data_IF_867127802017
#
_entry.id   IF_867127802017
#
_cell.length_a   1.000
_cell.length_b   1.000
_cell.length_c   1.000
_cell.angle_alpha   90.00
_cell.angle_beta   90.00
_cell.angle_gamma   90.00
#
_symmetry.space_group_name_H-M   'P 1'
#
loop_
_entity.id
_entity.type
_entity.pdbx_description
1 polymer ?
#
# COMPACT_ATOMS: atom_id res chain seq x y z
N UNK A 1 -10.86 26.33 11.72
CA UNK A 1 -9.88 26.40 10.76
C UNK A 1 -8.71 25.01 11.05
N UNK A 2 -8.38 24.32 10.13
CA UNK A 2 -7.83 23.03 10.08
C UNK A 2 -6.26 23.47 10.12
N UNK A 3 -5.78 23.57 11.23
CA UNK A 3 -4.50 23.39 11.48
C UNK A 3 -3.67 22.54 11.87
N UNK A 4 -3.42 21.92 10.42
CA UNK A 4 -2.41 20.57 10.43
C UNK A 4 -0.90 21.46 10.59
N UNK A 5 0.02 20.81 12.20
CA UNK A 5 1.03 21.13 12.16
C UNK A 5 1.87 20.14 11.08
N UNK A 6 2.88 20.82 10.92
CA UNK A 6 4.17 20.48 9.98
C UNK A 6 4.57 18.52 10.49
N UNK A 7 4.56 18.70 12.19
CA UNK A 7 4.66 17.38 12.46
C UNK A 7 3.48 16.61 11.89
N UNK A 8 2.28 17.08 12.05
CA UNK A 8 1.50 15.95 11.66
C UNK A 8 1.46 15.90 10.56
N UNK A 9 1.78 16.62 9.66
CA UNK A 9 1.81 16.23 8.32
C UNK A 9 2.94 15.35 8.43
N UNK A 10 4.14 15.23 8.69
CA UNK A 10 5.32 14.63 8.54
C UNK A 10 4.86 13.03 9.01
N UNK A 11 4.16 13.04 10.21
CA UNK A 11 3.61 11.23 11.00
C UNK A 11 2.55 10.81 9.83
N UNK A 12 1.56 11.73 9.25
CA UNK A 12 0.56 11.17 8.66
C UNK A 12 0.97 11.32 7.07
N UNK A 13 2.07 11.28 6.48
CA UNK A 13 2.84 10.86 5.09
C UNK A 13 3.60 9.44 5.60
N UNK A 14 4.84 9.68 6.64
CA UNK A 14 5.04 8.39 7.21
C UNK A 14 4.41 7.21 7.02
N UNK A 15 3.32 7.26 8.13
CA UNK A 15 1.99 6.56 8.45
C UNK A 15 1.00 6.31 6.85
N UNK A 16 1.26 7.06 5.69
CA UNK A 16 0.41 6.84 4.50
C UNK A 16 1.37 5.43 3.85
N UNK A 17 3.15 6.11 3.99
CA UNK A 17 4.10 5.25 3.56
C UNK A 17 3.59 4.02 3.99
N UNK A 18 4.15 3.66 5.48
CA UNK A 18 3.50 2.79 5.81
C UNK A 18 3.13 1.43 5.62
N UNK A 19 1.22 1.88 5.43
CA UNK A 19 0.38 1.90 5.24
C UNK A 19 -0.06 1.21 4.01
N UNK A 20 0.73 1.95 2.92
CA UNK A 20 0.46 1.56 1.46
C UNK A 20 1.72 0.11 0.97
N UNK A 21 2.88 0.80 1.65
CA UNK A 21 3.67 -0.39 1.73
C UNK A 21 2.99 -2.00 2.28
N UNK A 22 1.93 -1.97 2.91
CA UNK A 22 1.87 -3.29 3.91
C UNK A 22 0.64 -3.63 2.77
N UNK A 23 -0.10 -2.51 2.43
CA UNK A 23 -1.12 -3.13 1.42
C UNK A 23 -0.78 -3.51 0.16
N UNK A 24 0.22 -3.08 -0.05
CA UNK A 24 0.85 -3.42 -2.11
C UNK A 24 1.96 -5.02 -1.29
N UNK A 25 2.73 -4.80 -0.65
CA UNK A 25 3.80 -5.88 -0.98
C UNK A 25 3.74 -6.63 0.79
N UNK A 26 2.87 -6.32 1.18
CA UNK A 26 2.51 -7.68 2.89
C UNK A 26 1.92 -8.70 2.09
N UNK A 27 2.68 -9.99 2.02
CA UNK A 27 2.17 -11.65 2.25
C UNK A 27 1.06 -11.32 2.85
N UNK A 28 0.55 -10.94 3.85
CA UNK A 28 -0.57 -11.15 4.79
C UNK A 28 -1.93 -10.94 4.10
N UNK A 29 -1.43 -10.13 3.01
CA UNK A 29 -2.87 -9.51 2.27
C UNK A 29 -2.92 -10.77 0.82
N UNK A 30 -2.01 -11.71 0.73
CA UNK A 30 -2.25 -12.65 -0.20
C UNK A 30 -3.47 -13.32 -0.34
N UNK A 31 -4.66 -13.52 1.23
CA UNK A 31 -5.73 -13.81 1.04
C UNK A 31 -6.58 -12.57 0.14
N UNK A 32 -5.89 -11.19 -0.10
CA UNK A 32 -7.08 -10.23 -0.47
C UNK A 32 -6.34 -10.61 -1.72
N UNK A 33 -5.53 -10.91 -2.70
CA UNK A 33 -5.23 -10.73 -3.68
C UNK A 33 -5.47 -11.95 -4.72
N UNK A 34 -5.44 -13.23 -3.92
CA UNK A 34 -5.78 -14.70 -4.56
C UNK A 34 -7.14 -14.47 -4.93
N UNK A 35 -8.11 -13.79 -5.03
CA UNK A 35 -9.02 -13.60 -5.74
C UNK A 35 -9.05 -12.28 -6.92
N UNK A 36 -8.23 -11.73 -7.09
CA UNK A 36 -7.81 -11.16 -8.24
C UNK A 36 -6.73 -11.07 -9.38
N UNK A 37 -5.81 -12.08 -8.69
CA UNK A 37 -4.44 -12.09 -9.75
C UNK A 37 -4.32 -13.17 -10.07
N UNK A 38 -4.38 -13.73 -11.19
CA UNK A 38 -4.39 -14.78 -11.58
C UNK A 38 -3.37 -15.53 -12.77
N UNK A 39 -1.80 -15.54 -12.25
CA UNK A 39 -1.39 -15.88 -13.22
C UNK A 39 -1.57 -16.89 -14.26
N UNK A 40 -1.84 -16.57 -15.59
CA UNK A 40 -2.02 -17.45 -16.63
C UNK A 40 -0.78 -17.54 -17.46
N UNK A 41 0.23 -18.59 -17.49
CA UNK A 41 1.09 -18.74 -18.32
C UNK A 41 0.42 -19.02 -19.69
N UNK A 42 0.34 -17.87 -20.29
CA UNK A 42 -0.08 -18.50 -22.03
C UNK A 42 1.34 -18.58 -22.84
N UNK A 43 1.19 -19.95 -23.80
CA UNK A 43 2.72 -19.59 -24.23
C UNK A 43 2.00 -19.44 -25.66
N UNK A 44 2.56 -18.60 -26.32
CA UNK A 44 2.64 -18.08 -27.57
C UNK A 44 2.71 -18.75 -28.60
N UNK A 45 2.65 -18.82 -30.19
CA UNK A 45 2.31 -19.74 -30.57
C UNK A 45 4.27 -19.56 -31.56
N UNK A 46 5.09 -18.76 -30.90
CA UNK A 46 6.45 -18.84 -31.50
C UNK A 46 7.04 -19.32 -29.65
N UNK A 47 6.47 -20.41 -29.06
CA UNK A 47 6.90 -20.84 -27.90
C UNK A 47 7.84 -20.33 -26.54
N UNK A 48 7.65 -19.14 -26.74
CA UNK A 48 8.28 -18.30 -25.29
C UNK A 48 6.70 -18.29 -24.40
N UNK A 49 7.36 -18.46 -23.33
CA UNK A 49 6.47 -18.46 -22.06
C UNK A 49 6.84 -17.03 -21.44
N UNK A 50 5.57 -16.01 -22.03
CA UNK A 50 5.25 -15.01 -21.34
C UNK A 50 4.41 -14.89 -20.43
N UNK A 51 5.30 -14.39 -19.16
CA UNK A 51 4.30 -14.84 -17.64
C UNK A 51 3.22 -13.43 -17.67
N UNK A 52 1.72 -12.69 -18.32
CA UNK A 52 1.67 -12.03 -18.20
C UNK A 52 0.26 -12.07 -16.50
N UNK A 53 0.36 -10.97 -16.29
CA UNK A 53 -0.36 -10.52 -15.22
C UNK A 53 -1.92 -10.57 -15.82
N UNK A 54 -3.07 -11.42 -15.92
CA UNK A 54 -4.40 -11.14 -16.13
C UNK A 54 -5.01 -10.68 -14.83
N UNK A 55 -5.78 -9.89 -14.85
CA UNK A 55 -6.60 -9.13 -13.78
C UNK A 55 -8.33 -10.37 -13.80
N UNK A 56 -8.15 -11.04 -12.80
CA UNK A 56 -9.27 -11.71 -12.43
C UNK A 56 -10.69 -11.03 -12.12
N UNK A 57 -12.15 -11.26 -13.30
CA UNK A 57 -13.42 -10.96 -12.51
C UNK A 57 -14.08 -9.64 -13.80
N UNK A 58 -15.28 -9.86 -13.95
CA UNK A 58 -15.76 -8.25 -14.29
C UNK A 58 -16.22 -7.48 -13.55
N UNK A 59 -16.29 -5.88 -13.92
CA UNK A 59 -16.89 -5.33 -13.02
C UNK A 59 -16.20 -4.58 -11.85
N UNK A 60 -16.67 -4.51 -10.31
CA UNK A 60 -15.76 -4.03 -8.82
C UNK A 60 -14.62 -4.60 -8.90
N UNK A 61 -14.18 -6.18 -9.51
CA UNK A 61 -13.34 -6.87 -9.32
C UNK A 61 -11.99 -6.52 -9.71
N UNK A 62 -12.41 -6.24 -11.60
CA UNK A 62 -11.30 -5.61 -12.14
C UNK A 62 -10.71 -4.21 -11.84
N UNK A 63 -11.71 -3.48 -11.30
CA UNK A 63 -11.21 -2.27 -10.73
C UNK A 63 -10.81 -2.18 -9.49
N UNK A 64 -11.08 -3.19 -8.77
CA UNK A 64 -9.75 -2.95 -7.27
C UNK A 64 -8.51 -3.58 -7.40
N UNK A 65 -8.28 -4.71 -8.78
CA UNK A 65 -7.37 -5.30 -9.34
C UNK A 65 -6.12 -4.31 -10.09
N UNK A 66 -6.90 -3.78 -10.42
CA UNK A 66 -6.42 -2.07 -11.34
C UNK A 66 -5.17 -1.20 -10.32
N UNK A 67 -6.90 -0.66 -9.43
CA UNK A 67 -5.81 0.09 -8.37
C UNK A 67 -4.99 -0.44 -7.34
N UNK A 68 -5.14 -2.03 -6.73
CA UNK A 68 -3.73 -2.62 -6.42
C UNK A 68 -2.74 -2.93 -7.24
N UNK A 69 -2.72 -2.95 -8.36
CA UNK A 69 -1.61 -3.09 -9.45
C UNK A 69 -1.05 -1.74 -9.38
N UNK A 70 -1.19 -0.84 -9.35
CA UNK A 70 -0.46 1.45 -8.91
C UNK A 70 -0.63 1.13 -7.73
N UNK A 71 0.77 1.18 -7.10
CA UNK A 71 1.25 1.18 -5.68
C UNK A 71 0.69 3.18 -5.44
N UNK A 72 0.98 3.82 -6.31
CA UNK A 72 0.83 5.56 -6.46
C UNK A 72 -1.14 5.49 -6.09
N UNK A 73 -2.00 4.77 -6.91
CA UNK A 73 -3.18 4.90 -6.83
C UNK A 73 -3.35 4.56 -5.00
N UNK A 74 -3.08 3.29 -4.62
CA UNK A 74 -3.62 2.98 -2.96
C UNK A 74 -2.55 3.79 -2.41
N UNK A 75 -1.46 4.82 -2.49
CA UNK A 75 -0.90 5.40 -1.63
C UNK A 75 -1.90 6.81 -1.70
N UNK A 76 -2.46 7.46 -2.48
CA UNK A 76 -3.83 8.23 -2.79
C UNK A 76 -4.82 8.35 -1.90
N UNK A 77 -5.53 6.62 -1.81
CA UNK A 77 -6.81 6.31 -1.26
C UNK A 77 -6.00 6.30 0.51
N UNK A 78 -4.89 5.80 0.51
CA UNK A 78 -4.57 5.21 1.77
C UNK A 78 -4.43 7.11 2.55
N UNK A 79 -3.90 7.84 1.92
CA UNK A 79 -3.76 9.21 2.52
C UNK A 79 -5.11 9.60 3.09
N UNK A 80 -6.29 10.01 1.69
CA UNK A 80 -7.52 10.66 2.04
C UNK A 80 -8.09 10.12 3.10
N UNK A 81 -7.60 8.44 3.35
CA UNK A 81 -8.43 8.02 4.66
C UNK A 81 -7.99 7.97 5.88
N UNK A 82 -6.75 7.92 5.69
CA UNK A 82 -5.77 8.71 7.15
C UNK A 82 -6.28 10.28 7.45
N UNK A 83 -6.35 11.34 6.47
CA UNK A 83 -6.39 12.74 6.99
C UNK A 83 -8.26 12.57 7.11
N UNK A 84 -9.32 11.79 6.52
CA UNK A 84 -10.47 11.80 6.80
C UNK A 84 -10.55 11.17 8.08
N UNK A 85 -9.78 10.15 7.99
CA UNK A 85 -10.16 9.88 9.88
C UNK A 85 -9.92 10.57 10.57
N UNK A 86 -8.53 10.75 10.98
CA UNK A 86 -7.74 11.77 11.44
C UNK A 86 -8.76 12.87 11.66
N UNK A 87 -9.32 13.34 11.03
CA UNK A 87 -10.23 14.59 11.22
C UNK A 87 -11.85 14.19 11.92
N UNK A 88 -11.87 13.04 11.69
CA UNK A 88 -13.53 12.71 12.54
C UNK A 88 -13.07 12.03 13.86
N UNK A 89 -12.24 11.39 13.99
CA UNK A 89 -11.49 10.79 15.37
C UNK A 89 -10.55 10.83 15.47
N UNK A 90 -9.46 12.39 15.99
CA UNK A 90 -8.22 12.49 15.98
C UNK A 90 -7.83 11.54 17.26
N UNK A 91 -8.46 11.33 18.59
CA UNK A 91 -7.81 10.29 19.04
C UNK A 91 -7.81 9.01 19.05
N UNK A 92 -8.10 8.63 18.02
CA UNK A 92 -8.36 6.99 18.25
C UNK A 92 -7.29 7.07 16.57
N UNK A 93 -7.46 7.86 15.75
CA UNK A 93 -6.90 7.81 14.32
C UNK A 93 -5.75 8.01 14.17
N UNK A 94 -5.14 9.28 15.45
CA UNK A 94 -3.80 10.02 15.87
C UNK A 94 -2.88 8.60 16.11
N UNK A 95 -3.12 7.91 16.74
CA UNK A 95 -2.60 6.72 17.77
C UNK A 95 -2.36 6.07 16.71
N UNK A 96 -3.28 5.45 15.97
CA UNK A 96 -2.90 4.38 14.28
C UNK A 96 -1.82 5.09 13.70
N UNK A 97 -1.99 6.53 13.60
CA UNK A 97 -0.88 7.32 12.27
C UNK A 97 0.27 7.14 13.05
N UNK A 98 0.92 7.77 14.67
CA UNK A 98 1.69 7.68 15.23
C UNK A 98 2.12 5.82 15.27
N UNK A 99 1.54 4.62 15.47
CA UNK A 99 2.09 3.51 15.65
C UNK A 99 2.67 3.15 14.11
N UNK A 100 2.03 3.61 12.94
CA UNK A 100 2.30 3.42 11.83
C UNK A 100 3.28 4.31 11.14
N UNK A 101 4.06 5.75 11.73
CA UNK A 101 4.82 6.52 11.47
C UNK A 101 5.93 5.55 12.33
N UNK A 102 5.89 5.55 13.40
CA UNK A 102 7.34 4.92 13.58
C UNK A 102 7.28 4.11 13.14
N UNK A 103 6.73 2.62 13.21
CA UNK A 103 6.95 1.45 12.30
C UNK A 103 7.63 1.96 10.80
N UNK A 104 7.49 3.36 10.05
CA UNK A 104 7.68 3.51 8.67
C UNK A 104 8.88 3.88 9.45
N UNK A 105 9.67 4.47 10.29
CA UNK A 105 10.69 4.71 9.80
C UNK A 105 11.65 3.66 10.68
N UNK A 106 11.47 2.85 11.54
CA UNK A 106 12.17 1.56 11.92
C UNK A 106 12.31 0.78 10.61
N UNK A 107 11.48 0.63 9.91
CA UNK A 107 11.50 0.22 8.24
C UNK A 107 12.69 0.45 7.39
N UNK A 108 12.91 1.93 7.64
CA UNK A 108 13.66 2.60 6.48
C UNK A 108 15.17 2.46 7.44
N UNK A 109 15.12 2.50 8.41
CA UNK A 109 16.45 2.05 9.50
C UNK A 109 16.90 1.31 9.04
N UNK A 110 16.57 0.26 9.09
CA UNK A 110 16.28 -1.22 8.47
C UNK A 110 17.00 -1.42 7.13
N UNK A 111 16.25 -1.02 6.23
CA UNK A 111 16.55 -0.86 5.00
C UNK A 111 17.76 -0.36 4.56
N UNK A 112 18.75 0.92 5.46
CA UNK A 112 19.65 1.19 4.93
C UNK A 112 21.00 0.55 6.36
N UNK A 113 20.70 -0.07 7.32
CA UNK A 113 21.42 -0.79 8.19
C UNK A 113 21.44 -2.23 6.96
N UNK A 114 20.44 -2.98 6.40
CA UNK A 114 20.78 -4.12 5.46
C UNK A 114 21.46 -3.47 4.29
N UNK A 115 21.66 -2.54 3.78
CA UNK A 115 22.51 -2.19 2.62
C UNK A 115 23.53 -1.63 2.83
N UNK A 116 24.01 -1.13 3.98
CA UNK A 116 25.44 -0.50 4.70
C UNK A 116 26.07 -2.27 5.53
N UNK A 117 25.51 -2.85 5.60
CA UNK A 117 26.39 -4.39 6.62
C UNK A 117 26.41 -5.13 5.28
N UNK A 118 26.05 -4.77 3.92
CA UNK A 118 26.29 -6.12 3.06
C UNK A 118 26.88 -5.46 2.38
#
# INVERSE_FOLDING_TARGET
MISISIFEFILIGLATFRLTRLIVFDTITVFLRKPFHEMIEETNEDGQVETYLQIKGEGLKFWIGELLSCYWCVGVWVSIILVVGYMMFPGLVGIVILILAIAAVASIIEMIVSKLVV
#
